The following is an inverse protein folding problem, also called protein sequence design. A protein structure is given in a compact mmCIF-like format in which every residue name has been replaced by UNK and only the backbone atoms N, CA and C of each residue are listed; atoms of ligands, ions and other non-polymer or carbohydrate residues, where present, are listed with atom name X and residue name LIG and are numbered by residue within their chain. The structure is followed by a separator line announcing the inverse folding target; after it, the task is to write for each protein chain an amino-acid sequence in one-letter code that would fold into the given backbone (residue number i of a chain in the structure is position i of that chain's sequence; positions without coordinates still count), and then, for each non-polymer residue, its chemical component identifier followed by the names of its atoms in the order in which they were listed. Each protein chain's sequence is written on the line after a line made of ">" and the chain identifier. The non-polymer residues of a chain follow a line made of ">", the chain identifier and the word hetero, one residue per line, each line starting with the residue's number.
data_IF_841986151734
#
_entry.id   IF_841986151734
#
_cell.length_a   1.000
_cell.length_b   1.000
_cell.length_c   1.000
_cell.angle_alpha   90.00
_cell.angle_beta   90.00
_cell.angle_gamma   90.00
#
_symmetry.space_group_name_H-M   'P 1'
#
loop_
_entity.id
_entity.type
_entity.pdbx_description
1 polymer ?
#
# COMPACT_ATOMS: atom_id res chain seq x y z
N UNK A 1 15.12 11.48 -8.25
CA UNK A 1 13.61 11.53 -7.75
C UNK A 1 13.54 10.83 -6.07
N UNK A 2 12.60 11.43 -5.60
CA UNK A 2 12.35 11.11 -4.15
C UNK A 2 11.46 9.94 -3.60
N UNK A 3 11.69 8.98 -2.50
CA UNK A 3 10.90 7.95 -2.85
C UNK A 3 9.48 8.28 -2.96
N UNK A 4 8.77 8.94 -1.90
CA UNK A 4 7.25 8.95 -2.32
C UNK A 4 6.97 9.98 -3.21
N UNK A 5 7.72 11.01 -3.70
CA UNK A 5 7.73 11.61 -5.09
C UNK A 5 7.01 10.32 -6.29
N UNK A 6 8.16 9.69 -6.23
CA UNK A 6 8.23 8.22 -7.51
C UNK A 6 6.46 7.49 -7.26
N UNK A 7 6.22 7.27 -5.64
CA UNK A 7 4.93 6.52 -5.63
C UNK A 7 3.63 7.41 -6.17
N UNK A 8 3.77 8.71 -5.89
CA UNK A 8 2.56 9.71 -6.49
C UNK A 8 2.60 9.61 -7.93
N UNK A 9 3.55 9.69 -8.19
CA UNK A 9 4.07 9.81 -10.02
C UNK A 9 3.46 8.93 -10.57
N UNK A 10 3.70 6.80 -9.97
CA UNK A 10 3.40 5.66 -10.40
C UNK A 10 1.48 5.98 -10.51
N UNK A 11 0.45 6.37 -9.51
CA UNK A 11 -0.39 6.44 -9.54
C UNK A 11 -0.96 7.42 -10.26
N UNK A 12 -0.85 8.42 -10.37
CA UNK A 12 -0.76 9.47 -11.59
C UNK A 12 -0.98 9.59 -12.83
N UNK A 13 -0.19 8.29 -13.53
CA UNK A 13 -0.26 7.73 -14.52
C UNK A 13 -0.92 6.21 -14.71
N UNK A 14 -1.96 5.75 -13.52
CA UNK A 14 -2.67 5.05 -13.49
C UNK A 14 -3.92 5.76 -13.86
N UNK A 15 -4.38 5.55 -15.52
CA UNK A 15 -6.19 6.13 -15.96
C UNK A 15 -7.36 5.90 -14.89
N UNK A 16 -6.70 4.74 -14.07
CA UNK A 16 -8.44 4.71 -12.87
C UNK A 16 -8.37 5.56 -11.95
N UNK A 17 -7.03 6.06 -11.83
CA UNK A 17 -6.86 7.26 -10.81
C UNK A 17 -7.08 8.30 -11.10
N UNK A 18 -8.15 9.18 -10.36
CA UNK A 18 -8.88 10.73 -10.28
C UNK A 18 -8.50 11.37 -9.55
N UNK A 19 -7.78 11.32 -8.49
CA UNK A 19 -7.33 12.05 -7.21
C UNK A 19 -6.09 11.12 -6.54
N UNK A 20 -5.32 11.85 -5.76
CA UNK A 20 -4.71 11.66 -4.63
C UNK A 20 -4.03 12.68 -3.40
N UNK A 21 -4.75 11.68 -2.45
CA UNK A 21 -4.68 12.08 -1.25
C UNK A 21 -2.75 12.00 -0.50
N UNK A 22 -1.88 12.76 -0.36
CA UNK A 22 -0.89 12.39 0.24
C UNK A 22 -0.80 12.43 1.72
N UNK A 23 -0.86 11.70 2.32
CA UNK A 23 -1.02 11.62 4.62
C UNK A 23 0.34 11.59 4.88
N UNK A 24 0.87 13.17 4.81
CA UNK A 24 2.29 13.13 5.24
C UNK A 24 2.43 14.46 6.37
N UNK A 25 3.66 14.76 7.12
CA UNK A 25 3.86 15.82 7.70
C UNK A 25 4.20 16.99 6.28
N UNK A 26 3.59 18.72 6.65
CA UNK A 26 3.68 19.73 5.91
C UNK A 26 5.33 19.50 5.08
N UNK A 27 6.33 19.62 5.82
CA UNK A 27 7.52 19.68 5.60
C UNK A 27 8.30 18.29 4.63
N UNK A 28 8.01 17.26 4.67
CA UNK A 28 8.06 15.81 3.84
C UNK A 28 7.00 16.33 2.62
N UNK A 29 6.28 16.58 2.42
CA UNK A 29 5.59 17.33 1.08
C UNK A 29 6.13 18.45 0.29
N UNK A 30 6.54 19.50 1.00
CA UNK A 30 7.65 20.52 0.23
C UNK A 30 8.78 19.88 0.31
N UNK A 31 9.33 19.16 0.90
CA UNK A 31 10.69 18.49 0.28
C UNK A 31 10.82 17.34 -0.50
N UNK A 32 9.30 17.06 -1.45
CA UNK A 32 9.29 16.56 -2.61
C UNK A 32 8.41 17.93 -3.69
N UNK A 33 8.71 19.06 -3.44
CA UNK A 33 7.81 19.89 -4.23
C UNK A 33 6.46 19.34 -4.14
N UNK A 34 5.94 18.60 -3.52
CA UNK A 34 4.40 18.23 -3.59
C UNK A 34 3.49 18.76 -4.49
N UNK A 35 3.59 20.44 -3.90
CA UNK A 35 2.41 21.41 -4.83
C UNK A 35 3.07 21.71 -6.11
N UNK A 36 4.24 21.32 -6.06
CA UNK A 36 4.57 21.39 -8.01
C UNK A 36 4.65 20.55 -8.91
N UNK A 37 4.28 19.36 -8.53
CA UNK A 37 3.97 17.97 -8.97
C UNK A 37 2.84 18.32 -10.37
N UNK A 38 3.84 18.03 -11.42
CA UNK A 38 3.12 18.02 -12.87
C UNK A 38 2.55 17.24 -12.78
N UNK A 39 1.15 16.73 -12.50
CA UNK A 39 -0.16 15.59 -12.88
C UNK A 39 -1.07 16.77 -13.64
N UNK A 40 -1.28 15.33 -14.19
CA UNK A 40 -3.01 15.58 -14.91
C UNK A 40 -4.00 15.72 -13.54
N UNK A 41 -3.96 14.98 -12.46
CA UNK A 41 -4.90 14.68 -11.63
C UNK A 41 -4.63 15.62 -10.32
N UNK A 42 -5.70 16.23 -9.26
CA UNK A 42 -5.32 16.37 -8.25
C UNK A 42 -4.43 15.64 -7.40
N UNK A 43 -3.53 16.51 -6.37
CA UNK A 43 -2.69 15.75 -5.54
C UNK A 43 -3.01 17.05 -4.45
N UNK A 44 -3.40 16.44 -3.10
CA UNK A 44 -3.72 17.27 -2.09
C UNK A 44 -2.96 16.58 -0.99
N UNK A 45 -2.66 17.25 -0.01
CA UNK A 45 -2.04 16.92 1.28
C UNK A 45 -2.88 17.27 2.47
N UNK A 46 -2.93 16.28 3.33
CA UNK A 46 -3.13 16.25 4.62
C UNK A 46 -2.49 15.74 5.71
N UNK A 47 -2.63 15.97 6.85
CA UNK A 47 -2.02 15.32 8.45
C UNK A 47 -2.16 14.08 8.46
N UNK A 48 -1.44 13.19 9.13
CA UNK A 48 -1.70 12.08 9.48
C UNK A 48 -2.55 12.34 11.26
N UNK A 49 -2.70 10.90 11.61
CA UNK A 49 -3.17 10.60 12.84
C UNK A 49 -2.05 10.19 13.72
N UNK A 50 -2.55 9.74 14.94
CA UNK A 50 -1.58 8.98 16.09
C UNK A 50 -1.29 8.13 15.58
N UNK A 51 -1.86 7.43 15.12
CA UNK A 51 -2.18 5.40 14.14
C UNK A 51 -1.94 5.64 12.80
N UNK A 52 -2.25 4.31 12.28
CA UNK A 52 -2.13 4.52 10.44
C UNK A 52 -2.86 4.07 10.37
N UNK A 53 -4.40 3.83 10.91
CA UNK A 53 -5.56 3.70 10.45
C UNK A 53 -6.75 4.84 10.89
N UNK A 54 -5.72 5.46 11.64
CA UNK A 54 -6.24 7.14 11.72
C UNK A 54 -5.41 8.03 10.32
N UNK A 55 -4.69 7.46 9.95
CA UNK A 55 -4.19 8.55 9.37
C UNK A 55 -4.43 8.36 7.66
N UNK A 56 -4.80 7.07 7.51
CA UNK A 56 -5.70 6.71 6.18
C UNK A 56 -7.38 7.05 6.62
N UNK A 57 -8.00 7.20 7.66
CA UNK A 57 -9.11 8.30 7.83
C UNK A 57 -9.09 9.56 7.26
N UNK A 58 -8.09 10.38 7.85
CA UNK A 58 -7.55 11.29 7.71
C UNK A 58 -7.85 12.03 5.89
N UNK A 59 -7.04 10.90 5.37
CA UNK A 59 -6.68 10.91 3.79
C UNK A 59 -8.13 10.78 2.87
N UNK A 60 -9.06 9.71 3.84
CA UNK A 60 -10.56 9.90 3.48
C UNK A 60 -11.49 10.77 3.35
N UNK A 61 -11.57 11.24 4.00
CA UNK A 61 -11.96 12.64 4.54
C UNK A 61 -11.38 13.63 3.87
N UNK A 62 -10.24 14.17 3.20
CA UNK A 62 -9.90 14.54 2.50
C UNK A 62 -10.03 14.77 1.14
N UNK A 63 -10.76 13.54 0.72
CA UNK A 63 -10.91 13.47 -0.98
C UNK A 63 -11.89 14.54 -1.50
N UNK A 64 -11.84 14.75 -2.41
CA UNK A 64 -12.55 16.00 -3.00
C UNK A 64 -14.03 15.55 -3.32
N UNK A 65 -13.62 14.26 -4.19
CA UNK A 65 -15.66 13.54 -3.97
C UNK A 65 -15.28 12.38 -3.52
N UNK A 66 -16.38 11.53 -3.70
CA UNK A 66 -17.01 10.24 -3.33
C UNK A 66 -16.49 9.46 -4.10
N UNK A 67 -15.18 8.71 -4.05
CA UNK A 67 -15.15 7.29 -5.22
C UNK A 67 -15.61 6.32 -4.77
N UNK A 68 -16.10 5.47 -6.40
CA UNK A 68 -16.18 4.11 -6.14
C UNK A 68 -15.11 3.23 -5.16
N UNK A 69 -13.95 3.29 -5.69
CA UNK A 69 -12.95 2.64 -4.97
C UNK A 69 -12.34 3.47 -4.50
N UNK A 70 -11.34 3.33 -3.67
CA UNK A 70 -9.60 3.82 -2.87
C UNK A 70 -8.73 2.68 -3.01
N UNK A 71 -7.84 3.46 -3.22
CA UNK A 71 -6.86 1.83 -3.24
C UNK A 71 -5.66 3.27 -1.72
N UNK A 72 -4.93 2.53 -1.25
CA UNK A 72 -4.43 2.66 -0.08
C UNK A 72 -2.97 2.18 -0.12
N UNK A 73 -1.91 3.01 -0.79
CA UNK A 73 -0.59 2.51 -0.31
C UNK A 73 0.24 3.53 0.10
N UNK A 74 1.29 2.27 0.73
CA UNK A 74 2.16 2.78 1.22
C UNK A 74 3.68 3.96 0.57
N UNK A 75 3.62 5.07 0.86
CA UNK A 75 4.35 6.22 0.18
C UNK A 75 5.77 5.71 0.04
N UNK A 76 6.57 4.93 1.01
CA UNK A 76 8.01 4.03 1.17
C UNK A 76 7.69 2.86 -0.04
N UNK A 77 7.40 2.18 -1.18
CA UNK A 77 6.99 1.56 -2.15
C UNK A 77 7.26 2.22 -3.33
N UNK A 78 8.48 3.01 -3.61
CA UNK A 78 8.43 3.44 -4.97
C UNK A 78 8.27 2.76 -6.43
N UNK A 79 8.78 1.32 -6.19
CA UNK A 79 8.64 0.47 -7.27
C UNK A 79 7.84 -0.04 -7.88
N UNK A 80 6.14 0.29 -7.32
CA UNK A 80 4.91 -0.06 -7.54
C UNK A 80 5.08 0.67 -9.40
N UNK A 81 4.26 -0.62 -9.67
CA UNK A 81 4.05 -0.48 -11.47
C UNK A 81 2.38 0.06 -11.65
N UNK A 82 2.36 1.00 -12.84
CA UNK A 82 1.10 1.24 -13.24
C UNK A 82 -0.12 -0.18 -13.73
N UNK A 83 0.87 -1.13 -14.10
CA UNK A 83 0.35 -2.12 -14.44
C UNK A 83 -0.71 -3.18 -12.97
N UNK A 84 0.46 -2.91 -11.86
CA UNK A 84 -0.28 -3.65 -10.68
C UNK A 84 -0.98 -3.18 -10.15
N UNK A 85 -1.20 -1.63 -9.97
CA UNK A 85 -2.34 -0.95 -9.73
C UNK A 85 -3.83 -1.01 -10.49
N UNK A 86 -3.20 -1.02 -11.54
CA UNK A 86 -4.31 -0.98 -12.56
C UNK A 86 -4.93 -3.09 -12.13
N UNK A 87 -4.28 -3.72 -12.10
CA UNK A 87 -4.48 -4.88 -11.86
C UNK A 87 -5.64 -5.47 -10.33
N UNK A 88 -4.74 -4.61 -9.32
CA UNK A 88 -5.80 -4.44 -7.77
C UNK A 88 -7.06 -3.84 -8.22
N UNK A 89 -6.65 -2.72 -9.10
CA UNK A 89 -8.46 -2.20 -9.47
C UNK A 89 -9.58 -2.46 -9.91
N UNK A 90 -8.95 -3.27 -11.14
CA UNK A 90 -9.40 -4.42 -11.82
C UNK A 90 -10.28 -5.74 -10.93
N UNK A 91 -9.14 -6.04 -9.69
CA UNK A 91 -9.69 -7.59 -9.09
C UNK A 91 -10.97 -6.71 -8.09
N UNK A 92 -10.60 -5.60 -7.65
CA UNK A 92 -10.94 -5.03 -6.49
C UNK A 92 -12.67 -4.89 -7.11
N UNK A 93 -13.10 -4.65 -8.72
CA UNK A 93 -14.33 -4.05 -9.00
C UNK A 93 -14.81 -5.45 -8.95
N UNK A 94 -14.43 -6.73 -9.59
CA UNK A 94 -14.56 -8.11 -9.37
C UNK A 94 -15.34 -8.94 -7.78
N UNK A 95 -14.52 -8.50 -6.89
CA UNK A 95 -14.24 -9.10 -5.29
C UNK A 95 -15.24 -7.54 -4.82
N UNK A 96 -14.94 -6.70 -5.16
CA UNK A 96 -15.09 -5.65 -3.73
C UNK A 96 -13.99 -5.33 -3.22
N UNK A 97 -12.89 -6.41 -3.03
CA UNK A 97 -11.48 -5.66 -2.37
C UNK A 97 -10.30 -6.41 -2.78
N UNK A 98 -9.29 -5.91 -2.95
CA UNK A 98 -8.33 -6.78 -3.81
C UNK A 98 -6.91 -5.99 -2.99
N UNK A 99 -5.76 -6.74 -2.41
CA UNK A 99 -4.28 -6.65 -2.41
C UNK A 99 -3.01 -6.65 -3.14
N UNK A 100 -2.46 -6.44 -3.44
CA UNK A 100 -1.21 -6.41 -3.59
C UNK A 100 -0.62 -7.42 -2.89
N UNK A 101 0.17 -8.64 -3.64
CA UNK A 101 1.23 -9.62 -2.17
C UNK A 101 1.93 -10.24 -3.31
N UNK A 102 2.67 -11.26 -2.64
CA UNK A 102 3.87 -12.24 -2.97
C UNK A 102 3.93 -13.29 -2.22
N UNK A 103 3.59 -14.47 -2.63
CA UNK A 103 4.08 -16.09 -1.86
C UNK A 103 5.44 -16.26 -0.64
N UNK A 104 5.03 -16.22 0.44
CA UNK A 104 6.22 -16.66 0.97
C UNK A 104 7.20 -17.77 0.52
N UNK A 105 8.61 -17.19 -0.22
CA UNK A 105 9.54 -18.25 -0.69
C UNK A 105 10.38 -18.45 0.22
N UNK A 106 10.61 -17.72 1.57
CA UNK A 106 11.93 -18.06 2.57
C UNK A 106 11.26 -19.66 3.76
N UNK A 107 11.99 -20.16 4.14
CA UNK A 107 11.77 -21.23 5.64
C UNK A 107 11.19 -19.88 7.16
N UNK A 108 10.03 -19.92 7.10
CA UNK A 108 9.44 -19.49 8.19
C UNK A 108 10.01 -20.34 9.64
N UNK A 109 10.26 -19.69 10.77
CA UNK A 109 10.74 -20.37 11.78
C UNK A 109 9.87 -19.21 12.97
N UNK A 110 8.98 -19.82 14.31
CA UNK A 110 8.80 -18.92 15.37
C UNK A 110 10.06 -18.82 16.12
N UNK A 111 10.35 -18.30 16.85
CA UNK A 111 10.81 -17.68 18.04
C UNK A 111 10.51 -17.63 19.39
N UNK A 112 11.18 -17.78 20.40
CA UNK A 112 11.08 -17.54 21.61
C UNK A 112 11.15 -15.99 21.81
N UNK A 113 11.16 -15.17 22.98
CA UNK A 113 11.37 -13.56 23.30
C UNK A 113 13.10 -13.54 23.43
N UNK A 114 13.92 -14.56 23.55
CA UNK A 114 15.38 -14.84 23.58
C UNK A 114 16.13 -14.91 22.18
N UNK A 115 15.04 -15.14 21.51
CA UNK A 115 15.04 -15.62 19.77
C UNK A 115 15.75 -17.01 19.30
N UNK A 116 15.22 -18.21 20.54
CA UNK A 116 15.23 -19.60 20.11
C UNK A 116 14.51 -19.99 19.56
N UNK A 117 14.45 -20.88 18.12
CA UNK A 117 13.47 -21.51 17.89
C UNK A 117 12.52 -22.49 18.35
N UNK A 118 11.22 -22.20 18.67
CA UNK A 118 10.65 -22.94 19.39
C UNK A 118 10.17 -24.19 18.28
N UNK A 119 10.35 -25.76 18.84
CA UNK A 119 9.81 -27.09 18.13
C UNK A 119 8.25 -26.71 17.39
N UNK A 120 7.74 -25.52 17.24
CA UNK A 120 6.67 -25.13 15.93
C UNK A 120 7.15 -25.31 14.52
N UNK A 121 6.35 -26.33 13.58
CA UNK A 121 6.35 -26.15 12.62
C UNK A 121 5.87 -24.80 11.14
N UNK A 122 6.12 -23.70 10.93
CA UNK A 122 5.52 -23.16 9.95
C UNK A 122 5.19 -23.51 8.99
N UNK A 123 3.91 -24.13 8.31
CA UNK A 123 3.81 -24.36 6.49
C UNK A 123 3.66 -23.04 6.26
N UNK A 124 4.48 -22.74 5.06
CA UNK A 124 4.23 -21.56 4.05
C UNK A 124 3.23 -21.65 3.14
N UNK A 125 2.89 -22.68 2.74
CA UNK A 125 1.91 -22.92 1.66
C UNK A 125 0.72 -21.70 2.41
N UNK A 126 -0.05 -21.45 0.95
CA UNK A 126 -1.20 -19.86 1.60
C UNK A 126 -0.42 -18.83 2.57
N UNK A 127 0.55 -18.89 2.94
CA UNK A 127 1.35 -17.38 3.40
C UNK A 127 1.76 -16.66 2.10
N UNK A 128 1.40 -15.68 2.44
CA UNK A 128 1.42 -14.24 1.59
C UNK A 128 2.04 -13.08 2.60
N UNK A 129 3.14 -12.74 1.85
CA UNK A 129 3.92 -11.24 2.32
C UNK A 129 2.76 -10.35 1.59
N UNK A 130 2.22 -9.58 2.83
CA UNK A 130 1.42 -8.39 2.08
C UNK A 130 2.07 -7.44 1.39
N UNK A 131 1.25 -6.51 0.52
CA UNK A 131 2.23 -5.20 0.23
C UNK A 131 1.18 -4.18 -0.31
N UNK A 132 1.21 -3.15 -1.11
CA UNK A 132 0.53 -2.30 -1.29
C UNK A 132 0.20 -1.80 -2.42
N UNK A 133 -0.48 -1.39 -3.59
CA UNK A 133 -1.89 -1.32 -3.27
C UNK A 133 -2.55 -2.16 -2.31
N UNK A 134 -3.63 -2.04 -1.31
CA UNK A 134 -4.76 -2.71 -1.09
C UNK A 134 -5.76 -1.31 -1.75
N UNK A 135 -6.73 -1.72 -2.67
CA UNK A 135 -7.89 -1.51 -3.21
C UNK A 135 -9.09 -2.03 -2.62
N UNK A 136 -9.99 -1.22 -2.51
CA UNK A 136 -11.60 -1.76 -1.98
C UNK A 136 -12.70 -0.76 -2.05
N UNK A 137 -13.51 -1.54 -1.99
CA UNK A 137 -15.11 -0.48 -2.25
C UNK A 137 -15.18 0.54 -1.30
N UNK A 138 -15.65 1.76 -1.78
CA UNK A 138 -15.10 2.94 -0.78
C UNK A 138 -15.99 3.13 0.57
N UNK A 139 -17.44 2.41 0.15
CA UNK A 139 -18.35 2.07 1.19
C UNK A 139 -18.01 0.70 2.12
N UNK A 140 -17.35 -0.17 1.77
CA UNK A 140 -17.15 -1.38 2.43
C UNK A 140 -15.73 -0.69 3.33
N UNK A 141 -14.88 -0.46 2.56
CA UNK A 141 -13.76 0.34 3.72
C UNK A 141 -14.14 1.25 5.12
N UNK A 142 -15.39 2.02 4.59
CA UNK A 142 -16.29 2.65 5.79
C UNK A 142 -16.40 1.84 7.11
N UNK A 143 -17.28 1.14 6.31
CA UNK A 143 -18.09 -0.20 7.27
C UNK A 143 -16.90 -0.53 8.37
N UNK A 144 -15.60 -0.97 7.47
CA UNK A 144 -14.55 -1.95 8.50
C UNK A 144 -14.16 -0.90 9.10
N UNK A 145 -14.04 0.71 9.22
CA UNK A 145 -13.60 1.60 9.80
C UNK A 145 -14.52 1.78 11.24
N UNK A 146 -15.35 1.74 10.89
CA UNK A 146 -16.34 1.65 11.84
C UNK A 146 -16.35 1.06 12.79
N UNK A 147 -16.19 -0.32 12.87
CA UNK A 147 -16.08 -1.74 13.60
C UNK A 147 -14.26 -1.58 14.55
N UNK A 148 -13.59 -0.76 13.54
CA UNK A 148 -12.13 -0.73 14.38
C UNK A 148 -12.20 0.00 14.94
N UNK A 149 -13.15 1.54 14.91
CA UNK A 149 -13.34 2.47 16.02
C UNK A 149 -14.10 1.81 17.14
N UNK A 150 -15.46 1.31 16.86
CA UNK A 150 -16.31 0.71 17.71
C UNK A 150 -15.51 -0.09 18.66
N UNK A 151 -14.74 -1.10 18.51
CA UNK A 151 -14.25 -2.25 19.51
C UNK A 151 -13.00 -2.07 19.78
N UNK A 152 -12.05 -0.67 19.06
CA UNK A 152 -11.15 -0.08 19.76
C UNK A 152 -10.12 -1.09 19.21
N UNK A 153 -10.22 -1.33 18.33
CA UNK A 153 -8.63 -2.52 17.32
C UNK A 153 -7.67 -1.81 17.10
N UNK A 154 -6.26 -2.05 17.23
CA UNK A 154 -5.43 -1.54 16.38
C UNK A 154 -5.31 -2.72 15.15
N UNK A 155 -5.56 -2.47 13.82
CA UNK A 155 -5.15 -2.51 12.72
C UNK A 155 -3.74 -2.67 11.94
N UNK A 156 -3.41 -3.40 11.26
CA UNK A 156 -2.15 -3.00 10.75
C UNK A 156 -1.73 -2.92 9.43
N UNK A 157 -3.04 -3.50 8.62
CA UNK A 157 -3.93 -2.28 7.30
C UNK A 157 -4.94 -3.06 7.48
N UNK A 158 -5.27 -2.45 5.81
CA UNK A 158 -7.06 -2.67 5.60
C UNK A 158 -7.44 -3.52 5.28
N UNK A 159 -6.60 -4.60 4.98
CA UNK A 159 -7.24 -6.01 4.93
C UNK A 159 -7.50 -6.65 6.59
N UNK A 160 -6.92 -6.43 7.10
CA UNK A 160 -6.88 -6.96 8.56
C UNK A 160 -8.14 -6.19 9.18
N UNK A 161 -8.33 -4.87 8.71
CA UNK A 161 -10.24 -3.76 8.91
C UNK A 161 -11.04 -4.76 8.53
N UNK A 162 -10.87 -5.52 7.45
CA UNK A 162 -12.02 -5.68 6.35
C UNK A 162 -12.39 -7.48 7.14
N UNK A 163 -11.43 -7.96 7.47
CA UNK A 163 -11.53 -9.34 8.19
C UNK A 163 -12.82 -8.98 9.36
N UNK A 164 -12.75 -7.77 10.33
CA UNK A 164 -13.64 -7.82 11.51
C UNK A 164 -14.53 -7.74 10.81
N UNK A 165 -15.11 -6.96 9.44
CA UNK A 165 -16.76 -7.00 8.98
C UNK A 165 -16.80 -8.58 8.11
N UNK A 166 -15.73 -9.75 8.43
CA UNK A 166 -16.29 -10.82 7.52
C UNK A 166 -15.72 -10.88 6.02
N UNK A 167 -15.59 -9.83 5.38
CA UNK A 167 -14.93 -9.96 4.13
C UNK A 167 -13.69 -10.16 3.80
N UNK A 168 -13.58 -11.14 2.51
CA UNK A 168 -12.69 -11.44 2.15
C UNK A 168 -12.06 -10.38 0.90
N UNK A 169 -10.68 -10.37 0.93
CA UNK A 169 -9.64 -9.78 -0.14
C UNK A 169 -9.30 -10.89 -0.87
N UNK A 170 -9.46 -10.28 -1.98
CA UNK A 170 -8.51 -11.02 -3.20
C UNK A 170 -6.92 -10.86 -3.22
N UNK A 171 -6.24 -11.44 -2.93
CA UNK A 171 -4.82 -11.36 -3.53
C UNK A 171 -4.02 -11.39 -4.83
N UNK A 172 -3.86 -10.50 -5.09
CA UNK A 172 -3.58 -10.23 -6.47
C UNK A 172 -1.47 -10.17 -6.88
N UNK A 173 -1.21 -11.31 -7.06
CA UNK A 173 0.32 -11.79 -7.42
C UNK A 173 1.27 -10.33 -7.69
N UNK A 174 2.12 -9.85 -7.14
CA UNK A 174 2.75 -8.70 -7.91
C UNK A 174 4.13 -9.43 -8.11
N UNK A 175 4.78 -9.68 -9.65
CA UNK A 175 5.65 -10.67 -9.54
C UNK A 175 6.78 -9.22 -10.18
N UNK A 176 6.27 -8.27 -9.84
CA UNK A 176 7.73 -7.72 -10.03
C UNK A 176 7.92 -6.92 -8.27
N UNK A 177 9.27 -7.08 -8.19
CA UNK A 177 9.80 -6.36 -6.63
C UNK A 177 9.43 -4.99 -6.32
N UNK A 178 8.72 -4.76 -5.17
CA UNK A 178 8.15 -3.85 -4.99
C UNK A 178 8.12 -3.50 -3.34
N UNK A 179 9.33 -3.59 -2.79
CA UNK A 179 10.19 -3.49 -1.41
C UNK A 179 9.93 -2.40 -0.69
N UNK A 180 9.35 -2.37 0.54
CA UNK A 180 8.96 -1.28 0.95
C UNK A 180 10.27 -0.64 1.66
N UNK A 181 10.87 0.76 1.86
CA UNK A 181 11.84 0.72 2.28
C UNK A 181 12.07 2.00 4.12
N UNK A 182 12.40 0.97 4.56
CA UNK A 182 12.09 0.94 5.98
C UNK A 182 13.52 1.65 6.16
N UNK A 183 14.68 0.65 5.90
CA UNK A 183 16.12 1.48 6.42
C UNK A 183 16.67 1.84 5.30
N UNK A 184 18.05 2.85 6.01
CA UNK A 184 18.48 3.68 4.70
C UNK A 184 19.26 2.52 4.03
N UNK A 185 19.22 1.80 3.74
CA UNK A 185 20.26 0.46 3.22
C UNK A 185 19.21 0.04 1.90
N UNK A 186 17.58 0.37 2.43
CA UNK A 186 16.80 -0.60 1.22
C UNK A 186 16.96 1.13 -0.08
N UNK A 187 17.26 1.91 -0.07
CA UNK A 187 17.07 2.75 -0.49
C UNK A 187 18.16 2.30 -1.90
N UNK A 188 19.43 1.74 -1.48
CA UNK A 188 20.48 1.42 -2.32
C UNK A 188 20.09 0.04 -3.30
N UNK A 189 18.96 -0.63 -2.41
CA UNK A 189 18.46 -2.28 -3.20
C UNK A 189 17.77 -1.71 -4.23
N UNK A 190 16.58 -0.34 -3.44
CA UNK A 190 16.01 -0.25 -4.72
C UNK A 190 16.37 0.23 -6.02
N UNK A 191 17.52 1.31 -5.64
CA UNK A 191 18.17 1.99 -6.60
C UNK A 191 18.66 0.79 -7.96
N UNK A 192 19.49 -0.03 -7.12
CA UNK A 192 19.61 -1.52 -8.09
C UNK A 192 18.58 -2.38 -8.99
N UNK A 193 17.37 -2.36 -7.83
CA UNK A 193 16.65 -3.19 -8.59
C UNK A 193 15.69 -2.24 -10.08
N UNK A 194 15.78 -1.16 -9.82
CA UNK A 194 15.66 0.13 -10.95
C UNK A 194 16.12 0.27 -11.98
N UNK A 195 17.83 -0.09 -11.55
CA UNK A 195 18.82 -0.19 -13.11
C UNK A 195 18.43 -1.64 -13.73
N UNK A 196 18.63 -2.73 -13.16
CA UNK A 196 17.84 -4.49 -13.59
C UNK A 196 16.43 -3.86 -14.58
N UNK A 197 15.94 -3.49 -13.96
CA UNK A 197 14.30 -2.96 -15.16
C UNK A 197 14.52 -2.51 -16.31
N UNK A 198 15.31 -1.25 -16.12
CA UNK A 198 16.04 -0.49 -17.44
C UNK A 198 16.26 -1.28 -18.62
N UNK A 199 17.64 -2.13 -17.80
CA UNK A 199 18.65 -3.01 -18.70
C UNK A 199 17.59 -4.38 -19.40
N UNK A 200 16.13 -4.93 -18.51
CA UNK A 200 15.72 -5.57 -19.31
C UNK A 200 14.32 -5.06 -20.08
N UNK A 201 14.25 -3.89 -20.07
CA UNK A 201 13.32 -2.93 -21.22
C UNK A 201 14.51 -2.35 -22.30
N UNK A 202 14.86 -2.52 -22.01
CA UNK A 202 16.50 -1.91 -23.37
C UNK A 202 16.88 -2.92 -23.97
N UNK A 203 16.33 -4.29 -24.01
CA UNK A 203 16.89 -5.78 -24.54
C UNK A 203 15.61 -6.38 -25.42
#
# INVERSE_FOLDING_TARGET
>A
VKVLERSIRAFASCREITEIVVVCPEERFHAINGADLETEIPVTRVDGGAERHESVRNGLAALLYTPEFVAVHDGARPLITVEQISRCIQTAREYGAAASAHPVTDTLKRADKERFTIPEQVERDGLWCMETPQVFQYPLLLDAYVEVTERNIQVTDEVTALQLIGHPTRLVHNHEPNPKITWPEDISRAEMLMELKHLRNDS
#
